data_IF_499174046123
#
_entry.id   IF_499174046123
#
_cell.length_a   1.000
_cell.length_b   1.000
_cell.length_c   1.000
_cell.angle_alpha   90.00
_cell.angle_beta   90.00
_cell.angle_gamma   90.00
#
_symmetry.space_group_name_H-M   'P 1'
#
loop_
_entity.id
_entity.type
_entity.pdbx_description
1 polymer ?
#
# COMPACT_ATOMS: atom_id res chain seq x y z
N UNK A 1 -2.89 10.64 -25.32
CA UNK A 1 -2.84 9.40 -25.39
C UNK A 1 -4.68 9.33 -26.17
N UNK A 2 -5.14 9.75 -27.68
CA UNK A 2 -6.20 9.69 -27.63
C UNK A 2 -6.85 8.23 -27.87
N UNK A 3 -7.38 7.64 -27.03
CA UNK A 3 -8.40 6.32 -27.25
C UNK A 3 -9.04 6.41 -28.78
N UNK A 4 -8.60 5.43 -29.56
CA UNK A 4 -9.84 5.35 -30.80
C UNK A 4 -10.81 4.87 -29.88
N UNK A 5 -11.40 5.51 -30.31
CA UNK A 5 -13.14 5.32 -29.79
C UNK A 5 -13.88 4.68 -31.00
N UNK A 6 -13.69 2.94 -31.13
CA UNK A 6 -13.99 1.97 -31.68
C UNK A 6 -15.48 2.57 -31.22
N UNK A 7 -16.73 2.90 -32.41
CA UNK A 7 -18.49 2.93 -31.84
C UNK A 7 -18.58 2.07 -31.81
N UNK A 8 -18.02 0.80 -32.01
CA UNK A 8 -19.18 -0.51 -31.68
C UNK A 8 -19.35 -0.51 -30.29
N UNK A 9 -20.12 -0.28 -29.51
CA UNK A 9 -20.78 -0.42 -27.89
C UNK A 9 -20.94 -2.25 -27.62
N UNK A 10 -20.09 -2.87 -27.07
CA UNK A 10 -20.31 -4.65 -26.31
C UNK A 10 -21.62 -4.00 -26.57
N UNK A 11 -22.10 -6.05 -26.49
CA UNK A 11 -23.18 -6.32 -26.52
C UNK A 11 -24.26 -6.16 -25.26
N UNK A 12 -25.42 -5.42 -25.27
CA UNK A 12 -25.73 -4.74 -23.89
C UNK A 12 -26.86 -6.19 -23.45
N UNK A 13 -27.26 -6.34 -24.18
CA UNK A 13 -28.77 -7.47 -23.92
C UNK A 13 -28.13 -9.13 -25.10
N UNK A 14 -28.86 -10.23 -24.41
CA UNK A 14 -28.65 -11.62 -24.93
C UNK A 14 -29.52 -11.79 -25.79
N UNK A 15 -29.39 -12.82 -26.42
CA UNK A 15 -30.25 -12.56 -27.51
C UNK A 15 -30.97 -14.06 -26.34
N UNK A 16 -32.80 -13.78 -26.50
CA UNK A 16 -33.61 -14.48 -25.32
C UNK A 16 -33.57 -15.68 -25.86
N UNK A 17 -34.07 -16.47 -24.64
CA UNK A 17 -34.48 -18.15 -25.20
C UNK A 17 -36.17 -17.32 -25.08
N UNK A 18 -36.59 -18.30 -25.65
CA UNK A 18 -38.50 -18.25 -25.99
C UNK A 18 -38.74 -19.28 -25.80
N UNK A 19 -40.04 -20.15 -25.22
CA UNK A 19 -40.85 -20.75 -25.21
C UNK A 19 -41.45 -21.15 -26.76
N UNK A 20 -41.99 -22.51 -27.22
CA UNK A 20 -42.49 -22.49 -28.68
C UNK A 20 -44.30 -22.01 -27.89
N UNK A 21 -44.87 -21.37 -28.79
CA UNK A 21 -46.49 -20.86 -28.65
C UNK A 21 -46.76 -21.99 -27.89
N UNK A 22 -46.60 -23.31 -27.47
CA UNK A 22 -47.80 -24.68 -27.31
C UNK A 22 -47.36 -24.86 -25.78
N UNK A 23 -46.54 -24.03 -25.24
CA UNK A 23 -46.14 -24.28 -23.70
C UNK A 23 -45.98 -22.80 -23.17
N UNK A 24 -46.85 -21.77 -23.69
CA UNK A 24 -47.42 -20.56 -23.35
C UNK A 24 -47.91 -20.43 -21.98
N UNK A 25 -48.78 -21.66 -21.73
CA UNK A 25 -49.92 -21.93 -20.74
C UNK A 25 -49.01 -22.49 -19.60
N UNK A 26 -48.33 -22.84 -19.52
CA UNK A 26 -47.42 -23.23 -18.68
C UNK A 26 -46.29 -22.77 -17.81
N UNK A 27 -46.87 -21.87 -16.31
CA UNK A 27 -46.16 -21.06 -15.81
C UNK A 27 -44.90 -21.54 -15.42
N UNK A 28 -44.26 -22.78 -15.06
CA UNK A 28 -43.43 -23.31 -14.89
C UNK A 28 -42.29 -23.53 -15.62
N UNK A 29 -42.91 -23.87 -17.00
CA UNK A 29 -41.75 -23.62 -17.94
C UNK A 29 -41.51 -21.69 -18.43
N UNK A 30 -42.16 -21.42 -18.26
CA UNK A 30 -42.56 -19.57 -18.89
C UNK A 30 -41.10 -19.10 -17.17
N UNK A 31 -41.18 -19.63 -15.82
CA UNK A 31 -40.22 -19.34 -15.12
C UNK A 31 -38.94 -19.87 -15.30
N UNK A 32 -38.72 -21.26 -16.10
CA UNK A 32 -37.55 -21.59 -16.39
C UNK A 32 -36.85 -20.49 -17.44
N UNK A 33 -37.43 -20.16 -18.60
CA UNK A 33 -36.55 -19.78 -19.53
C UNK A 33 -36.39 -18.65 -18.81
N UNK A 34 -37.46 -17.36 -17.79
CA UNK A 34 -37.01 -16.05 -17.40
C UNK A 34 -36.13 -16.24 -16.51
N UNK A 35 -35.74 -17.18 -15.62
CA UNK A 35 -35.18 -17.69 -15.00
C UNK A 35 -33.45 -17.71 -15.98
N UNK A 36 -33.08 -18.33 -17.03
CA UNK A 36 -32.21 -18.61 -18.05
C UNK A 36 -32.12 -17.32 -18.49
N UNK A 37 -32.71 -16.42 -18.87
CA UNK A 37 -32.31 -15.22 -19.60
C UNK A 37 -31.71 -14.41 -18.55
N UNK A 38 -31.95 -14.31 -17.47
CA UNK A 38 -31.90 -13.82 -16.38
C UNK A 38 -30.50 -13.87 -16.08
N UNK A 39 -30.09 -14.96 -15.74
CA UNK A 39 -28.54 -15.56 -15.70
C UNK A 39 -28.37 -15.26 -16.95
N UNK A 40 -28.26 -15.46 -17.80
CA UNK A 40 -27.52 -15.46 -19.34
C UNK A 40 -27.19 -13.88 -19.35
N UNK A 41 -28.48 -13.02 -18.79
CA UNK A 41 -27.59 -11.52 -19.11
C UNK A 41 -26.96 -11.04 -18.03
N UNK A 42 -26.80 -12.00 -16.70
CA UNK A 42 -26.22 -11.56 -15.69
C UNK A 42 -24.54 -11.99 -16.41
N UNK A 43 -24.32 -13.16 -17.14
CA UNK A 43 -22.97 -13.13 -17.51
C UNK A 43 -22.62 -12.28 -18.13
N UNK A 44 -23.27 -11.95 -19.75
CA UNK A 44 -23.15 -10.51 -20.39
C UNK A 44 -22.40 -9.22 -19.49
N UNK A 45 -23.41 -8.91 -18.73
CA UNK A 45 -23.14 -7.94 -17.61
C UNK A 45 -21.72 -8.09 -17.03
N UNK A 46 -21.43 -9.33 -16.33
CA UNK A 46 -19.93 -9.28 -15.89
C UNK A 46 -18.91 -9.47 -16.93
N UNK A 47 -19.28 -10.04 -17.99
CA UNK A 47 -17.77 -9.89 -19.38
C UNK A 47 -17.82 -8.55 -19.54
N UNK A 48 -18.69 -7.88 -19.48
CA UNK A 48 -18.57 -6.47 -20.21
C UNK A 48 -17.85 -5.52 -19.02
N UNK A 49 -18.15 -5.84 -17.58
CA UNK A 49 -17.46 -5.09 -16.28
C UNK A 49 -15.95 -5.71 -16.13
N UNK A 50 -15.64 -6.54 -16.67
CA UNK A 50 -14.40 -7.31 -16.47
C UNK A 50 -13.49 -7.93 -17.56
N UNK A 51 -13.50 -6.50 -18.63
CA UNK A 51 -12.09 -7.05 -19.75
C UNK A 51 -10.92 -7.25 -19.27
N UNK A 52 -10.24 -8.53 -19.79
CA UNK A 52 -9.23 -9.58 -19.46
C UNK A 52 -8.03 -8.49 -19.14
N UNK A 53 -7.88 -7.87 -20.34
CA UNK A 53 -6.78 -7.26 -20.41
C UNK A 53 -6.60 -5.85 -19.53
N UNK A 54 -7.38 -5.32 -18.64
CA UNK A 54 -7.87 -4.36 -17.77
C UNK A 54 -7.35 -5.18 -16.20
N UNK A 55 -6.32 -5.60 -16.01
CA UNK A 55 -6.33 -6.90 -14.59
C UNK A 55 -6.21 -5.72 -13.64
N UNK A 56 -6.55 -4.61 -13.52
CA UNK A 56 -6.36 -3.66 -12.46
C UNK A 56 -7.46 -3.41 -12.06
N UNK A 57 -8.62 -3.77 -12.95
CA UNK A 57 -10.28 -3.72 -12.35
C UNK A 57 -10.54 -4.30 -11.19
N UNK A 58 -11.13 -3.80 -10.10
CA UNK A 58 -11.39 -4.39 -8.70
C UNK A 58 -12.51 -5.52 -9.17
N UNK A 59 -13.24 -6.07 -10.28
CA UNK A 59 -13.76 -7.02 -10.54
C UNK A 59 -13.32 -8.24 -11.21
N UNK A 60 -11.62 -8.18 -11.16
CA UNK A 60 -10.58 -9.23 -11.32
C UNK A 60 -9.78 -9.37 -9.79
N UNK A 61 -9.97 -10.10 -9.08
CA UNK A 61 -9.65 -10.68 -7.97
C UNK A 61 -9.38 -12.30 -7.78
N UNK A 62 -8.79 -12.85 -7.32
CA UNK A 62 -8.54 -14.24 -6.71
C UNK A 62 -7.92 -15.06 -7.76
N UNK A 63 -8.61 -16.13 -8.01
CA UNK A 63 -7.80 -17.59 -9.07
C UNK A 63 -8.00 -16.83 -10.27
N UNK A 64 -9.29 -15.96 -10.65
CA UNK A 64 -9.26 -14.87 -11.89
C UNK A 64 -7.97 -14.46 -12.50
N UNK A 65 -7.61 -13.42 -11.66
CA UNK A 65 -5.88 -12.50 -11.32
C UNK A 65 -5.30 -13.61 -11.69
N UNK A 66 -5.06 -14.80 -11.22
CA UNK A 66 -3.72 -15.97 -11.11
C UNK A 66 -3.60 -16.24 -12.50
N UNK A 67 -4.96 -16.54 -12.99
CA UNK A 67 -5.37 -16.81 -14.60
C UNK A 67 -4.66 -16.11 -15.16
N UNK A 68 -5.41 -14.85 -15.28
CA UNK A 68 -4.70 -13.76 -16.11
C UNK A 68 -3.38 -13.47 -16.30
N UNK A 69 -2.97 -13.19 -14.65
CA UNK A 69 -1.23 -13.05 -14.75
C UNK A 69 -0.29 -13.75 -15.46
N UNK A 70 -0.89 -15.58 -14.99
CA UNK A 70 0.10 -16.59 -15.08
C UNK A 70 -0.10 -17.11 -16.60
N UNK A 71 -1.48 -17.17 -17.17
CA UNK A 71 -1.80 -17.29 -18.52
C UNK A 71 -1.49 -16.81 -19.44
N UNK A 72 -1.84 -15.21 -19.17
CA UNK A 72 -1.85 -14.44 -20.34
C UNK A 72 -0.32 -13.51 -20.61
N UNK A 73 0.04 -13.46 -19.52
CA UNK A 73 1.54 -12.63 -18.99
C UNK A 73 2.48 -13.23 -18.70
N UNK A 74 2.47 -14.68 -18.22
CA UNK A 74 3.50 -15.18 -17.89
C UNK A 74 4.20 -15.03 -16.46
N UNK A 75 3.32 -14.16 -15.64
CA UNK A 75 4.11 -13.20 -14.43
C UNK A 75 2.97 -14.36 -13.60
N UNK A 76 3.77 -14.57 -12.20
CA UNK A 76 3.27 -15.32 -11.12
C UNK A 76 3.24 -14.33 -10.13
N UNK A 77 2.19 -14.63 -9.06
CA UNK A 77 1.77 -13.77 -7.64
C UNK A 77 3.27 -14.43 -7.26
N UNK A 78 3.73 -13.18 -6.67
CA UNK A 78 5.23 -13.27 -5.49
C UNK A 78 4.85 -13.41 -4.52
N UNK A 79 5.57 -14.41 -3.77
CA UNK A 79 5.77 -14.89 -2.29
C UNK A 79 6.52 -13.69 -1.64
N UNK A 80 6.03 -12.62 -0.88
CA UNK A 80 6.53 -12.02 0.21
C UNK A 80 7.08 -12.51 1.19
N UNK A 81 8.51 -12.75 1.61
CA UNK A 81 9.20 -13.22 2.62
C UNK A 81 9.94 -12.12 3.01
N UNK A 82 9.44 -11.80 4.12
CA UNK A 82 10.47 -11.09 4.88
C UNK A 82 11.37 -11.69 5.87
N UNK A 83 12.72 -11.20 5.99
CA UNK A 83 13.95 -11.81 6.74
C UNK A 83 13.99 -10.78 7.99
N UNK A 84 13.93 -11.59 9.03
CA UNK A 84 14.35 -10.80 10.41
C UNK A 84 15.12 -11.78 11.04
N UNK A 85 16.40 -11.92 11.03
CA UNK A 85 17.11 -12.13 12.01
C UNK A 85 17.83 -11.29 13.12
N UNK A 86 17.71 -11.95 14.27
CA UNK A 86 17.75 -10.99 15.16
C UNK A 86 19.00 -11.76 16.43
N UNK A 87 19.99 -11.23 16.61
CA UNK A 87 21.09 -12.02 16.86
C UNK A 87 21.58 -11.23 19.12
N UNK A 88 21.09 -12.27 19.49
CA UNK A 88 20.34 -12.19 20.81
C UNK A 88 22.06 -12.55 21.76
N UNK A 89 22.44 -11.19 22.31
CA UNK A 89 24.14 -11.18 22.87
C UNK A 89 23.83 -10.89 24.26
N UNK A 90 24.02 -11.12 25.00
CA UNK A 90 23.94 -10.05 26.42
C UNK A 90 23.55 -11.11 27.88
N UNK A 91 23.59 -11.12 28.71
CA UNK A 91 23.46 -12.11 30.37
C UNK A 91 22.14 -11.91 30.24
N UNK A 92 21.42 -12.65 30.62
CA UNK A 92 19.45 -13.67 30.69
C UNK A 92 19.30 -13.50 28.97
N UNK A 93 20.15 -13.28 28.24
CA UNK A 93 19.49 -13.21 26.77
C UNK A 93 18.95 -14.40 25.98
N UNK A 94 19.20 -15.41 26.73
CA UNK A 94 18.66 -16.77 26.27
C UNK A 94 18.70 -18.16 27.74
N UNK A 95 17.91 -18.45 27.13
CA UNK A 95 17.72 -19.25 28.41
C UNK A 95 18.85 -20.44 28.68
N UNK A 96 19.13 -20.63 30.18
CA UNK A 96 19.88 -21.24 30.57
C UNK A 96 19.86 -22.79 29.88
N UNK A 97 21.51 -23.27 29.91
CA UNK A 97 21.57 -24.94 29.00
C UNK A 97 21.02 -24.90 27.69
N UNK A 98 20.53 -24.04 26.79
CA UNK A 98 19.66 -24.07 25.63
C UNK A 98 20.90 -23.86 24.54
N UNK A 99 22.37 -23.44 24.77
CA UNK A 99 22.89 -22.82 23.75
C UNK A 99 24.53 -23.69 23.98
N UNK A 100 25.56 -24.41 23.01
CA UNK A 100 26.57 -25.08 23.76
C UNK A 100 27.86 -23.84 23.98
N UNK A 101 28.67 -24.14 24.46
CA UNK A 101 29.76 -23.10 25.35
C UNK A 101 30.23 -22.93 23.57
N UNK A 102 30.90 -21.34 23.39
CA UNK A 102 31.29 -20.50 21.80
C UNK A 102 29.92 -20.46 20.96
N UNK A 103 28.92 -21.34 21.49
CA UNK A 103 27.95 -21.06 19.95
C UNK A 103 26.80 -19.85 20.06
N UNK A 104 26.75 -19.47 18.68
CA UNK A 104 25.89 -17.96 18.56
C UNK A 104 24.05 -18.74 18.33
N UNK A 105 23.64 -18.04 18.95
CA UNK A 105 22.12 -18.60 18.57
C UNK A 105 21.66 -17.25 17.53
N UNK A 106 20.80 -17.89 16.64
CA UNK A 106 20.17 -17.34 15.13
C UNK A 106 19.19 -17.38 15.23
N UNK A 107 18.23 -16.89 15.47
CA UNK A 107 16.73 -16.89 15.63
C UNK A 107 16.19 -16.38 14.32
N UNK A 108 15.31 -16.94 13.23
CA UNK A 108 14.99 -16.31 11.99
C UNK A 108 13.64 -16.99 12.00
N UNK A 109 12.62 -15.70 11.98
CA UNK A 109 11.17 -15.83 11.88
C UNK A 109 11.18 -15.51 10.59
N UNK A 110 10.55 -16.61 9.80
CA UNK A 110 10.49 -16.39 8.52
C UNK A 110 8.86 -15.89 8.18
N UNK A 111 8.08 -14.95 8.21
CA UNK A 111 6.84 -14.64 7.79
C UNK A 111 6.75 -14.94 6.12
N UNK A 112 6.65 -16.03 5.81
CA UNK A 112 6.22 -15.95 3.94
C UNK A 112 4.50 -15.96 3.34
N UNK A 113 4.17 -14.86 3.29
CA UNK A 113 3.04 -14.71 2.78
C UNK A 113 3.05 -14.81 1.30
N UNK A 114 1.62 -15.14 0.77
CA UNK A 114 1.45 -15.16 -0.75
C UNK A 114 1.22 -13.53 -1.17
N UNK A 115 1.17 -12.99 -1.76
CA UNK A 115 1.03 -11.21 -2.05
C UNK A 115 -0.54 -11.24 -2.15
N UNK A 116 -1.28 -10.37 -1.39
CA UNK A 116 -3.00 -10.30 -1.78
C UNK A 116 -3.41 -9.55 -3.41
N UNK A 117 -3.93 -9.54 -3.74
CA UNK A 117 -4.38 -9.15 -5.10
C UNK A 117 -4.38 -7.50 -5.60
N UNK A 118 -4.23 -6.47 -5.06
CA UNK A 118 -3.71 -5.36 -5.14
C UNK A 118 -2.09 -5.55 -5.05
N UNK A 119 -1.51 -5.88 -4.42
CA UNK A 119 0.22 -6.16 -4.26
C UNK A 119 0.46 -6.94 -5.49
N UNK A 120 -0.41 -7.59 -6.01
CA UNK A 120 -0.13 -8.61 -7.38
C UNK A 120 -0.86 -7.99 -8.26
N UNK A 121 -1.51 -7.09 -8.50
CA UNK A 121 -1.94 -6.29 -9.52
C UNK A 121 -0.31 -4.76 -9.66
N UNK A 122 -0.53 -4.56 -8.44
CA UNK A 122 1.15 -3.32 -8.69
C UNK A 122 1.95 -4.09 -9.32
N UNK A 123 2.47 -5.43 -9.16
CA UNK A 123 3.54 -5.84 -9.79
C UNK A 123 2.87 -6.12 -10.91
N UNK A 124 2.11 -6.53 -11.61
CA UNK A 124 1.79 -6.78 -13.12
C UNK A 124 1.44 -5.12 -14.13
N UNK A 125 1.31 -3.92 -13.49
CA UNK A 125 1.46 -3.07 -13.47
C UNK A 125 3.15 -2.48 -13.72
N UNK A 126 4.14 -2.82 -12.68
CA UNK A 126 5.19 -2.40 -12.86
C UNK A 126 6.06 -3.29 -14.28
N UNK A 127 5.63 -4.06 -14.34
CA UNK A 127 6.18 -4.54 -16.21
C UNK A 127 5.31 -4.47 -17.23
N UNK A 128 4.39 -4.23 -16.92
CA UNK A 128 2.99 -4.18 -18.45
C UNK A 128 2.65 -3.09 -18.45
N UNK A 129 2.58 -1.80 -17.68
CA UNK A 129 2.25 -0.84 -17.77
C UNK A 129 2.65 0.26 -19.21
N UNK A 130 1.80 0.43 -20.48
CA UNK A 130 2.53 0.87 -21.49
C UNK A 130 2.91 2.41 -21.34
N UNK A 131 2.48 2.98 -20.46
CA UNK A 131 2.39 4.98 -20.56
C UNK A 131 4.16 5.13 -20.14
N UNK A 132 4.29 4.11 -19.74
CA UNK A 132 6.07 3.92 -19.64
C UNK A 132 7.21 3.77 -20.45
N UNK A 133 6.50 3.69 -21.47
CA UNK A 133 7.51 3.65 -23.14
C UNK A 133 8.54 2.63 -22.95
N UNK A 134 9.19 2.21 -23.49
CA UNK A 134 10.58 1.48 -23.60
C UNK A 134 12.07 1.95 -23.08
N UNK A 135 12.29 2.78 -22.94
CA UNK A 135 13.19 3.57 -22.78
C UNK A 135 13.78 4.15 -20.64
N UNK A 136 14.36 3.14 -19.57
CA UNK A 136 14.57 3.40 -18.79
C UNK A 136 15.12 5.37 -18.51
N UNK A 137 13.99 6.12 -17.82
CA UNK A 137 14.40 6.76 -17.19
C UNK A 137 13.99 7.60 -16.41
N UNK A 138 14.52 8.61 -15.61
CA UNK A 138 13.89 9.23 -14.14
C UNK A 138 12.88 9.70 -14.08
N UNK A 139 11.89 10.48 -15.27
CA UNK A 139 10.56 10.56 -15.14
C UNK A 139 9.68 9.24 -14.75
N UNK A 140 9.94 8.24 -15.64
CA UNK A 140 9.22 6.76 -15.58
C UNK A 140 9.34 6.29 -14.39
N UNK A 141 10.89 6.12 -14.06
CA UNK A 141 10.73 5.65 -12.33
C UNK A 141 10.29 6.17 -11.42
N UNK A 142 10.31 7.48 -11.51
CA UNK A 142 8.87 8.57 -10.41
C UNK A 142 7.55 8.05 -10.52
N UNK A 143 7.30 7.70 -11.91
CA UNK A 143 5.54 7.52 -12.39
C UNK A 143 5.70 6.48 -11.59
N UNK A 144 5.78 4.99 -12.31
CA UNK A 144 5.94 3.60 -11.55
C UNK A 144 6.37 3.35 -9.86
N UNK A 145 6.94 3.93 -9.15
CA UNK A 145 7.26 3.87 -7.98
C UNK A 145 6.05 4.79 -7.23
N UNK A 146 5.73 6.07 -8.00
CA UNK A 146 4.53 7.27 -7.45
C UNK A 146 3.37 5.68 -7.56
N UNK A 147 3.00 5.27 -8.42
CA UNK A 147 1.91 4.15 -9.09
C UNK A 147 2.26 2.77 -7.99
N UNK A 148 3.11 2.76 -7.82
CA UNK A 148 2.83 1.26 -7.11
C UNK A 148 2.86 1.41 -5.55
N UNK A 149 3.66 2.57 -5.15
CA UNK A 149 3.32 3.23 -3.45
C UNK A 149 2.00 3.76 -3.61
N UNK A 150 1.54 4.75 -4.08
CA UNK A 150 0.16 5.67 -3.56
C UNK A 150 -1.07 4.57 -4.49
N UNK A 151 -0.86 4.16 -6.06
CA UNK A 151 -1.79 3.86 -6.73
C UNK A 151 -2.83 2.23 -6.62
N UNK A 152 -3.96 3.05 -6.07
CA UNK A 152 -4.61 1.74 -5.53
C UNK A 152 -4.88 0.56 -6.63
N UNK A 153 -4.66 -0.73 -6.40
CA UNK A 153 -4.59 -2.09 -7.53
C UNK A 153 -3.23 -1.48 -8.57
N UNK A 154 -2.31 -0.70 -8.39
CA UNK A 154 -1.76 -0.42 -9.92
C UNK A 154 -2.22 0.40 -10.57
N UNK A 155 -3.37 1.21 -9.89
CA UNK A 155 -3.51 2.06 -11.21
C UNK A 155 -3.01 3.54 -10.91
N UNK A 156 -3.11 4.63 -12.18
CA UNK A 156 -2.43 5.36 -12.50
C UNK A 156 -3.07 6.22 -11.04
N UNK A 157 -1.74 7.38 -10.71
CA UNK A 157 -1.67 7.98 -9.25
C UNK A 157 -1.18 9.07 -10.07
N UNK A 158 -1.39 10.81 -9.95
CA UNK A 158 -0.94 11.78 -10.61
C UNK A 158 0.13 11.94 -9.64
N UNK A 159 1.59 12.64 -10.25
CA UNK A 159 2.35 12.80 -9.51
C UNK A 159 2.30 14.22 -9.27
N UNK A 160 1.30 14.61 -8.09
CA UNK A 160 0.96 15.85 -7.46
C UNK A 160 2.66 15.76 -7.01
N UNK A 161 3.39 16.91 -5.89
CA UNK A 161 4.08 17.05 -5.46
C UNK A 161 4.53 16.28 -3.84
N UNK A 162 3.66 15.22 -3.81
CA UNK A 162 3.41 13.88 -2.96
C UNK A 162 4.60 13.12 -2.90
N UNK A 163 5.10 12.65 -1.49
CA UNK A 163 6.02 11.69 -1.76
C UNK A 163 5.53 10.58 -2.70
N UNK A 164 6.38 9.56 -3.02
CA UNK A 164 7.58 9.55 -2.61
C UNK A 164 9.08 10.42 -3.37
N UNK A 165 9.86 10.53 -2.78
CA UNK A 165 10.97 11.59 -3.38
C UNK A 165 12.51 10.45 -3.69
N UNK A 166 13.37 10.89 -4.73
CA UNK A 166 13.96 9.82 -5.25
C UNK A 166 15.08 10.47 -6.00
N UNK A 167 16.01 10.36 -5.22
CA UNK A 167 17.58 10.71 -5.31
C UNK A 167 18.60 9.65 -5.90
N UNK A 168 19.26 10.49 -6.51
CA UNK A 168 20.69 9.81 -7.72
C UNK A 168 22.22 9.64 -7.11
N UNK A 169 22.85 8.70 -6.62
CA UNK A 169 24.41 9.00 -6.37
C UNK A 169 24.99 7.61 -7.50
N UNK A 170 25.01 8.14 -8.05
CA UNK A 170 26.43 6.80 -8.67
C UNK A 170 24.96 5.64 -9.28
N UNK A 171 25.22 5.04 -9.59
CA UNK A 171 24.78 3.79 -10.06
C UNK A 171 23.14 3.72 -9.02
N UNK A 172 22.78 4.35 -7.75
CA UNK A 172 21.91 3.71 -6.96
C UNK A 172 21.14 5.09 -6.81
N UNK A 173 19.54 4.81 -6.86
CA UNK A 173 19.07 5.54 -6.61
C UNK A 173 17.92 5.05 -5.46
N UNK A 174 17.86 6.02 -5.13
CA UNK A 174 17.22 6.17 -3.55
C UNK A 174 16.40 7.09 -3.28
N UNK A 175 14.93 6.13 -2.84
CA UNK A 175 13.83 6.53 -2.76
C UNK A 175 13.25 6.69 -1.67
N UNK A 176 12.66 7.79 -0.99
CA UNK A 176 12.46 8.06 0.17
C UNK A 176 10.81 8.44 0.06
N UNK A 177 10.44 7.95 1.44
CA UNK A 177 8.87 8.24 1.30
C UNK A 177 8.52 7.88 3.06
N UNK A 178 7.02 8.18 3.35
CA UNK A 178 6.48 7.78 4.62
C UNK A 178 5.92 6.41 4.48
N UNK A 179 6.47 5.49 5.69
CA UNK A 179 6.21 4.57 5.74
C UNK A 179 4.59 3.87 4.74
N UNK A 180 4.20 3.15 4.25
CA UNK A 180 3.24 2.78 3.82
C UNK A 180 3.02 1.21 3.47
N UNK A 181 2.04 0.68 3.24
CA UNK A 181 1.52 -0.91 2.71
C UNK A 181 1.97 -0.85 1.34
N UNK A 182 1.88 -0.06 0.55
CA UNK A 182 2.50 0.16 -0.82
C UNK A 182 3.84 0.31 -0.45
N UNK A 183 4.77 0.97 0.11
CA UNK A 183 5.95 1.36 0.25
C UNK A 183 6.64 -0.58 0.81
N UNK A 184 6.18 -0.76 2.12
CA UNK A 184 6.47 -1.88 2.33
C UNK A 184 6.88 -2.99 1.46
N UNK A 185 5.24 -3.37 0.82
CA UNK A 185 5.35 -4.33 0.06
C UNK A 185 6.37 -3.66 -1.62
N UNK A 186 6.44 -2.63 -1.96
CA UNK A 186 7.51 -1.99 -3.01
C UNK A 186 9.13 -2.47 -2.41
N UNK A 187 9.33 -2.82 -1.39
CA UNK A 187 10.56 -3.04 -0.73
C UNK A 187 11.00 -4.70 -0.81
N UNK A 188 9.65 -5.68 -0.25
CA UNK A 188 9.47 -7.03 -0.12
C UNK A 188 9.74 -7.36 -1.80
N UNK A 189 8.94 -6.70 -2.43
CA UNK A 189 8.62 -7.40 -4.33
C UNK A 189 9.94 -7.02 -4.72
N UNK A 190 11.10 -5.99 -4.62
CA UNK A 190 12.02 -5.94 -4.75
C UNK A 190 13.26 -6.75 -4.32
N UNK A 191 13.22 -6.78 -2.90
CA UNK A 191 13.99 -7.84 -2.28
C UNK A 191 14.23 -9.34 -2.50
N UNK A 192 12.85 -9.59 -3.09
CA UNK A 192 11.96 -11.07 -3.17
C UNK A 192 12.50 -11.14 -5.25
N UNK A 193 12.89 -10.06 -6.02
CA UNK A 193 13.47 -10.18 -7.04
C UNK A 193 11.46 -10.30 -8.12
N UNK A 194 10.76 -9.82 -7.54
CA UNK A 194 9.37 -9.81 -8.19
C UNK A 194 9.26 -8.44 -9.13
N UNK A 195 10.53 -7.46 -8.86
CA UNK A 195 10.03 -6.26 -9.76
C UNK A 195 11.32 -6.08 -10.19
N UNK A 196 11.43 -6.30 -11.78
CA UNK A 196 12.16 -6.28 -12.93
C UNK A 196 12.68 -5.11 -12.69
N UNK A 197 14.20 -4.63 -12.67
CA UNK A 197 15.03 -3.18 -12.52
C UNK A 197 16.40 -3.52 -13.43
N UNK A 198 16.73 -2.80 -14.22
CA UNK A 198 17.79 -2.41 -14.67
C UNK A 198 19.44 -3.22 -14.05
N UNK A 199 20.05 -3.97 -14.77
CA UNK A 199 21.17 -4.73 -13.63
C UNK A 199 22.13 -3.40 -13.01
N UNK A 200 22.75 -2.60 -14.24
CA UNK A 200 23.58 -1.55 -13.71
C UNK A 200 23.46 -0.79 -12.77
N UNK A 201 21.99 -0.62 -11.78
CA UNK A 201 21.32 0.05 -10.60
C UNK A 201 20.73 -0.75 -9.96
N UNK A 202 20.79 -0.05 -8.71
CA UNK A 202 19.95 -0.38 -7.78
C UNK A 202 19.04 0.39 -6.59
N UNK A 203 18.22 0.17 -6.27
CA UNK A 203 17.44 0.29 -5.36
C UNK A 203 17.92 0.45 -3.94
N UNK A 204 17.43 1.44 -3.23
CA UNK A 204 17.76 1.88 -2.31
C UNK A 204 16.79 2.64 -1.45
N UNK A 205 15.94 2.41 -0.01
CA UNK A 205 14.95 2.61 0.37
C UNK A 205 15.13 3.30 1.97
N UNK A 206 14.93 4.70 2.28
CA UNK A 206 14.73 5.65 3.09
C UNK A 206 12.97 5.31 3.56
N UNK A 207 12.86 4.83 4.56
CA UNK A 207 11.65 5.11 5.06
C UNK A 207 11.45 5.95 6.20
N UNK A 208 10.69 7.02 5.76
CA UNK A 208 10.15 7.88 7.53
C UNK A 208 8.71 7.16 8.37
N UNK A 209 9.30 6.78 9.37
CA UNK A 209 8.40 6.17 9.93
C UNK A 209 8.47 6.64 11.33
N UNK A 210 7.29 6.57 12.43
CA UNK A 210 7.76 6.85 13.70
C UNK A 210 8.21 6.05 14.56
N UNK A 211 8.80 5.90 15.57
CA UNK A 211 9.62 4.93 16.70
C UNK A 211 8.80 5.59 18.10
N UNK A 212 9.19 4.32 19.09
CA UNK A 212 8.82 4.43 20.35
C UNK A 212 10.26 4.70 20.94
N UNK A 213 10.94 5.97 21.40
CA UNK A 213 11.87 5.93 22.32
C UNK A 213 11.65 6.85 23.47
N UNK A 214 11.11 5.41 24.33
CA UNK A 214 11.09 5.89 26.08
C UNK A 214 9.74 6.21 25.75
N UNK A 215 8.70 6.08 25.36
CA UNK A 215 7.46 6.73 25.38
C UNK A 215 7.67 8.02 24.82
N UNK A 216 8.91 8.61 23.89
CA UNK A 216 8.76 9.95 23.16
C UNK A 216 8.18 9.05 21.69
N UNK A 217 7.46 10.00 20.62
CA UNK A 217 7.06 10.25 19.65
C UNK A 217 8.54 10.45 18.69
N UNK A 218 9.36 9.41 17.74
CA UNK A 218 9.97 9.85 17.15
C UNK A 218 10.23 9.38 15.55
N UNK A 219 11.25 10.17 14.88
CA UNK A 219 11.25 9.87 13.48
C UNK A 219 13.25 9.93 13.27
N UNK A 220 13.07 9.52 12.42
CA UNK A 220 14.71 9.33 12.07
C UNK A 220 15.22 9.98 11.77
N UNK A 221 14.29 10.65 10.33
CA UNK A 221 14.82 12.31 9.96
C UNK A 221 13.36 13.57 9.16
N UNK A 222 13.50 14.52 9.50
CA UNK A 222 12.17 15.52 8.96
C UNK A 222 11.49 14.96 8.20
N UNK A 223 11.71 14.55 6.47
CA UNK A 223 11.50 14.33 5.41
C UNK A 223 10.47 15.69 4.99
N UNK A 224 9.50 15.76 4.90
CA UNK A 224 8.40 17.04 5.18
C UNK A 224 7.82 17.51 6.40
N UNK A 225 8.39 17.33 7.24
CA UNK A 225 7.98 17.70 8.59
C UNK A 225 8.54 18.95 8.31
N UNK A 226 8.12 20.38 8.76
CA UNK A 226 8.93 21.44 8.67
C UNK A 226 9.92 21.02 10.51
N UNK A 227 11.12 21.50 10.09
CA UNK A 227 12.12 21.33 11.08
C UNK A 227 12.27 22.83 11.66
N UNK A 228 11.81 23.95 11.69
CA UNK A 228 11.54 25.07 12.33
C UNK A 228 10.42 25.37 12.85
N UNK A 229 10.55 25.62 13.81
CA UNK A 229 8.83 26.31 14.88
C UNK A 229 8.75 27.10 14.31
N UNK A 230 9.30 28.44 14.13
CA UNK A 230 9.46 29.80 13.88
C UNK A 230 8.08 30.00 12.70
N UNK A 231 6.90 30.64 13.31
CA UNK A 231 6.23 31.01 11.80
C UNK A 231 5.24 29.61 11.53
N UNK A 232 5.11 28.72 12.62
CA UNK A 232 3.82 27.52 12.27
C UNK A 232 2.55 28.04 12.76
N UNK A 233 1.48 28.18 12.65
CA UNK A 233 0.27 28.13 13.58
C UNK A 233 0.17 27.03 14.27
N UNK A 234 -0.30 27.56 16.14
CA UNK A 234 -0.68 26.66 16.98
C UNK A 234 -1.50 25.28 16.54
N UNK A 235 -0.90 24.05 16.99
CA UNK A 235 -1.20 22.88 16.81
C UNK A 235 -0.43 22.25 15.65
N UNK A 236 0.18 22.93 14.84
CA UNK A 236 1.41 22.15 13.91
C UNK A 236 2.42 21.57 14.24
N UNK A 237 2.35 20.61 13.98
CA UNK A 237 3.49 19.36 13.85
C UNK A 237 5.01 19.89 13.39
N UNK A 238 5.95 19.59 13.86
CA UNK A 238 7.30 19.78 13.65
C UNK A 238 8.42 18.81 14.01
N UNK A 239 9.82 19.00 13.00
CA UNK A 239 10.36 17.65 13.68
C UNK A 239 11.61 18.43 14.36
N UNK A 240 11.76 18.12 15.70
CA UNK A 240 12.85 18.43 16.44
C UNK A 240 14.08 17.72 16.80
N UNK A 241 14.92 17.70 15.62
CA UNK A 241 16.35 16.85 15.80
C UNK A 241 16.28 15.40 15.87
N UNK A 242 14.83 14.89 15.98
CA UNK A 242 15.10 13.82 15.81
C UNK A 242 13.38 12.85 16.73
N UNK A 243 12.41 14.09 17.86
CA UNK A 243 11.86 14.29 17.88
C UNK A 243 10.31 14.80 17.62
N UNK A 244 9.08 14.52 17.44
CA UNK A 244 7.99 14.60 16.89
C UNK A 244 7.27 15.94 17.97
N UNK A 245 7.14 17.24 17.28
CA UNK A 245 6.50 18.39 19.06
C UNK A 245 5.78 18.74 17.82
N UNK A 246 4.77 19.67 19.13
CA UNK A 246 3.80 20.06 18.45
C UNK A 246 3.61 21.76 19.28
N UNK A 247 2.96 22.47 18.01
CA UNK A 247 3.41 24.18 18.39
C UNK A 247 2.33 24.42 19.55
N UNK A 248 2.60 24.63 20.34
CA UNK A 248 1.36 25.07 21.64
C UNK A 248 0.73 25.93 21.54
N UNK A 249 -0.80 26.22 21.97
CA UNK A 249 -1.97 26.99 21.77
C UNK A 249 -3.02 27.04 21.29
N UNK A 250 -3.34 25.19 20.89
CA UNK A 250 -4.47 24.71 21.17
C UNK A 250 -4.63 23.94 22.31
N UNK A 251 -6.52 23.81 22.40
CA UNK A 251 -7.09 23.75 23.20
C UNK A 251 -7.89 22.44 22.19
N UNK A 252 -7.62 21.21 22.92
CA UNK A 252 -7.90 20.03 22.04
C UNK A 252 -9.20 20.03 22.33
N UNK A 253 -9.81 19.72 21.18
CA UNK A 253 -11.34 19.15 21.20
C UNK A 253 -11.80 17.79 21.98
N UNK A 254 -12.38 17.23 22.91
CA UNK A 254 -12.22 16.10 23.53
C UNK A 254 -13.77 15.51 22.77
N UNK A 255 -14.06 15.53 21.78
CA UNK A 255 -15.05 14.80 20.84
C UNK A 255 -14.16 14.40 19.79
N UNK A 256 -12.69 14.64 19.15
CA UNK A 256 -11.61 14.69 18.40
C UNK A 256 -11.31 12.95 18.63
N UNK A 257 -11.33 12.09 17.19
CA UNK A 257 -10.67 10.95 17.33
C UNK A 257 -9.70 10.50 17.94
N UNK A 258 -9.46 9.60 19.08
CA UNK A 258 -7.89 9.40 19.45
C UNK A 258 -6.78 8.76 18.42
N UNK A 259 -5.63 9.48 18.59
CA UNK A 259 -4.96 8.67 17.47
C UNK A 259 -3.77 7.86 18.34
N UNK A 260 -3.49 6.67 17.35
CA UNK A 260 -2.59 5.82 18.19
C UNK A 260 -1.79 5.46 17.01
N UNK A 261 -0.03 5.27 18.29
CA UNK A 261 1.02 5.04 17.53
C UNK A 261 0.96 3.84 16.50
N UNK A 262 -0.37 2.68 16.89
CA UNK A 262 -0.15 1.60 16.27
C UNK A 262 -0.92 1.84 14.70
N UNK A 263 -1.88 2.66 14.48
CA UNK A 263 -2.35 2.90 13.64
C UNK A 263 -2.15 4.46 12.72
N UNK A 264 -1.39 5.67 13.16
CA UNK A 264 -1.20 6.98 12.69
C UNK A 264 0.07 6.89 12.14
N UNK A 265 -0.13 7.33 10.97
CA UNK A 265 1.13 7.46 10.09
C UNK A 265 1.69 8.71 10.49
N UNK A 266 2.95 8.98 9.77
CA UNK A 266 3.27 10.43 9.63
C UNK A 266 3.13 11.49 9.00
N UNK A 267 2.53 10.78 7.73
CA UNK A 267 1.59 11.42 6.87
C UNK A 267 0.56 12.10 7.22
N UNK A 268 -0.66 11.15 7.88
CA UNK A 268 -1.72 11.75 8.55
C UNK A 268 -2.00 12.56 9.89
N UNK A 269 -0.91 12.51 10.78
CA UNK A 269 -0.80 13.69 11.91
C UNK A 269 0.46 14.43 11.11
N UNK A 270 0.72 14.58 10.19
CA UNK A 270 1.54 15.77 9.67
C UNK A 270 -0.09 16.91 8.88
N UNK A 271 -0.80 16.01 8.46
CA UNK A 271 -1.80 16.45 7.87
C UNK A 271 -3.07 17.07 8.53
N UNK A 272 -3.03 16.28 10.18
CA UNK A 272 -4.48 16.41 10.96
C UNK A 272 -3.82 17.41 11.89
N UNK A 273 -2.15 17.83 11.79
CA UNK A 273 -1.63 18.71 12.97
C UNK A 273 -1.73 17.81 14.91
N UNK A 274 -1.59 18.01 15.85
CA UNK A 274 -1.45 17.91 16.78
C UNK A 274 -2.23 18.71 17.88
N UNK A 275 -3.27 19.58 17.44
CA UNK A 275 -3.64 20.13 18.47
C UNK A 275 -5.13 19.54 18.95
N UNK A 276 -5.31 18.44 18.10
CA UNK A 276 -6.29 17.66 19.11
C UNK A 276 -5.92 16.67 20.24
N UNK A 277 -4.63 16.81 20.37
CA UNK A 277 -3.70 15.65 21.14
C UNK A 277 -4.18 15.93 22.65
N UNK A 278 -4.60 14.97 23.48
CA UNK A 278 -4.73 15.42 25.16
C UNK A 278 -3.27 15.85 25.22
N UNK A 279 -3.92 16.80 26.56
CA UNK A 279 -2.84 17.85 27.06
C UNK A 279 -2.28 16.87 28.41
N UNK A 280 -2.43 15.72 28.74
CA UNK A 280 -2.30 15.05 29.91
C UNK A 280 -2.33 13.83 29.19
N UNK A 281 -1.47 12.83 30.12
CA UNK A 281 -1.67 11.25 29.95
C UNK A 281 -2.84 10.81 29.60
N UNK A 282 -3.34 10.31 29.16
CA UNK A 282 -4.75 9.39 28.58
C UNK A 282 -5.04 8.38 29.25
N UNK A 283 -3.43 7.40 29.67
CA UNK A 283 -3.60 6.03 30.33
C UNK A 283 -4.33 5.01 29.44
N UNK A 284 -4.29 5.30 28.25
CA UNK A 284 -4.91 4.09 27.13
C UNK A 284 -3.27 4.06 26.35
N UNK A 285 -2.94 2.69 26.74
CA UNK A 285 -1.54 2.17 26.02
C UNK A 285 -1.93 2.37 24.67
N UNK A 286 -0.25 3.41 24.12
CA UNK A 286 -0.15 3.56 22.73
C UNK A 286 -1.06 4.62 22.09
N UNK A 287 -2.29 5.15 22.83
CA UNK A 287 -2.62 6.50 22.16
C UNK A 287 -1.69 7.89 22.31
N UNK A 288 -1.10 8.88 21.42
CA UNK A 288 -0.52 9.93 21.63
C UNK A 288 -1.06 11.06 21.94
N UNK A 289 -0.28 11.72 22.80
CA UNK A 289 -0.94 12.66 23.69
C UNK A 289 0.58 13.93 23.58
N UNK A 290 -0.14 15.12 24.03
CA UNK A 290 0.97 16.06 24.19
C UNK A 290 1.68 16.54 25.57
N UNK A 291 2.57 15.99 25.70
CA UNK A 291 3.38 16.20 26.83
C UNK A 291 4.24 17.73 26.41
N UNK A 292 3.23 18.64 27.08
CA UNK A 292 4.33 19.81 26.82
C UNK A 292 5.24 20.79 25.88
N UNK A 293 4.76 19.69 24.46
CA UNK A 293 5.02 20.42 22.79
C UNK A 293 5.75 19.18 22.83
N UNK A 294 6.26 18.25 23.08
CA UNK A 294 6.30 17.13 22.90
C UNK A 294 5.15 16.23 22.64
N UNK A 295 5.28 15.25 21.52
CA UNK A 295 4.04 14.34 20.97
C UNK A 295 5.11 12.30 22.13
N UNK A 296 3.72 12.40 23.05
CA UNK A 296 4.47 11.40 24.06
C UNK A 296 3.20 9.72 23.43
N UNK A 297 3.45 9.01 23.80
CA UNK A 297 3.00 7.77 23.98
C UNK A 297 2.30 7.69 25.31
N UNK A 298 1.26 6.81 24.85
CA UNK A 298 0.54 6.67 26.64
C UNK A 298 0.74 5.29 27.27
#
# INVERSE_FOLDING_TARGET
>A
MQIESFSTKPLQQVIPSYLYKEYEDDASLQAFVDSFNALSQGYLDWFNQAPLGLYTSPFITGPLLDWIGRGLYGIRRPVLASQISTRLAGYNANPYNTIAYNAQYYSASQTASIANDDIYKRVLTWHLYRGDGMQFCMQWLKNRVNRFVNGANGSDYPVLNSPPWITVSGTIFTITSFDSQGLEALILCYANGALQFPFAYQLQFNVAKFANNGGLLTMQFAFTYPTNPTGLSAGSVWWNGGVVSVIPGVTPDPSAPPLYFSTTSPAELLALGGGNLPLSNPGVTGQLWNNGGAISIA
#
